data_IF_986484821331
#
_entry.id   IF_986484821331
#
_cell.length_a   1.000
_cell.length_b   1.000
_cell.length_c   1.000
_cell.angle_alpha   90.00
_cell.angle_beta   90.00
_cell.angle_gamma   90.00
#
_symmetry.space_group_name_H-M   'P 1'
#
loop_
_entity.id
_entity.type
_entity.pdbx_description
1 polymer ?
#
# COMPACT_ATOMS: atom_id res chain seq x y z
N UNK A 1 16.38 -23.22 -8.25
CA UNK A 1 15.26 -21.92 -8.23
C UNK A 1 15.11 -22.60 -6.53
N UNK A 2 14.90 -20.69 -5.85
CA UNK A 2 14.66 -21.21 -4.67
C UNK A 2 13.10 -21.29 -4.68
N UNK A 3 12.80 -22.24 -3.46
CA UNK A 3 11.28 -22.57 -3.39
C UNK A 3 10.32 -20.91 -3.11
N UNK A 4 9.72 -20.90 -3.64
CA UNK A 4 8.77 -19.75 -3.56
C UNK A 4 8.16 -19.75 -2.32
N UNK A 5 8.04 -18.63 -1.73
CA UNK A 5 7.56 -19.21 -0.03
C UNK A 5 6.42 -18.19 0.26
N UNK A 6 5.32 -18.19 0.22
CA UNK A 6 4.49 -17.00 0.74
C UNK A 6 5.05 -16.71 2.27
N UNK A 7 5.79 -15.53 2.64
CA UNK A 7 5.75 -15.11 4.16
C UNK A 7 4.41 -14.48 4.69
N UNK A 8 3.38 -14.04 4.05
CA UNK A 8 2.59 -13.26 4.64
C UNK A 8 1.42 -13.37 3.75
N UNK A 9 -0.03 -13.82 4.30
CA UNK A 9 -0.93 -13.42 3.72
C UNK A 9 -1.68 -12.40 4.22
N UNK A 10 -1.97 -11.13 4.54
CA UNK A 10 -2.55 -10.42 5.09
C UNK A 10 -4.36 -10.17 4.74
N UNK A 11 -5.01 -9.51 5.23
CA UNK A 11 -6.03 -9.08 5.01
C UNK A 11 -6.93 -8.80 3.65
N UNK A 12 -5.82 -7.85 2.82
CA UNK A 12 -6.10 -7.27 1.94
C UNK A 12 -4.88 -8.08 0.74
N UNK A 13 -3.85 -8.34 1.11
CA UNK A 13 -2.57 -8.79 0.54
C UNK A 13 -1.78 -9.63 0.76
N UNK A 14 -1.02 -10.43 -0.50
CA UNK A 14 0.06 -11.36 0.17
C UNK A 14 1.11 -11.16 -0.59
N UNK A 15 2.04 -11.99 0.21
CA UNK A 15 3.46 -11.49 0.26
C UNK A 15 4.42 -12.62 -0.22
N UNK A 16 5.27 -13.08 -0.98
CA UNK A 16 5.94 -14.09 -1.41
C UNK A 16 7.60 -13.57 -1.07
N UNK A 17 8.56 -14.21 -0.79
CA UNK A 17 9.75 -14.61 -0.74
C UNK A 17 10.27 -15.13 -1.83
N UNK A 18 10.92 -14.31 -3.05
CA UNK A 18 11.44 -14.75 -3.95
C UNK A 18 13.09 -14.39 -4.12
N UNK A 19 13.78 -14.89 -2.66
CA UNK A 19 15.12 -14.93 -2.85
C UNK A 19 15.71 -13.51 -2.60
N UNK A 20 16.25 -12.23 -3.50
CA UNK A 20 16.47 -11.32 -3.26
C UNK A 20 15.46 -10.11 -3.40
N UNK A 21 13.93 -10.62 -3.73
CA UNK A 21 13.15 -9.86 -3.66
C UNK A 21 11.88 -10.41 -3.21
N UNK A 22 10.96 -9.32 -3.06
CA UNK A 22 9.29 -9.62 -2.73
C UNK A 22 8.72 -9.76 -3.80
N UNK A 23 7.48 -10.85 -4.03
CA UNK A 23 6.46 -10.14 -4.72
C UNK A 23 5.03 -10.18 -4.05
N UNK A 24 4.43 -8.55 -4.16
CA UNK A 24 3.44 -8.42 -3.57
C UNK A 24 2.02 -8.62 -4.11
N UNK A 25 1.42 -9.34 -3.75
CA UNK A 25 -0.50 -9.42 -4.89
C UNK A 25 -1.31 -8.78 -3.93
N UNK A 26 -1.87 -7.40 -4.72
CA UNK A 26 -3.13 -7.19 -4.60
C UNK A 26 -4.03 -7.82 -4.46
N UNK A 27 -5.17 -8.11 -3.53
CA UNK A 27 -5.92 -9.02 -3.79
C UNK A 27 -7.42 -8.43 -3.80
N UNK A 28 -8.33 -8.98 -4.58
CA UNK A 28 -9.69 -8.14 -4.41
C UNK A 28 -10.55 -8.24 -3.22
N UNK A 29 -10.10 -8.80 -2.13
CA UNK A 29 -10.67 -8.83 -0.71
C UNK A 29 -11.03 -7.44 -0.26
N UNK A 30 -11.80 -7.15 0.26
CA UNK A 30 -11.94 -6.10 1.00
C UNK A 30 -12.23 -6.15 2.61
N UNK A 31 -11.65 -5.02 3.45
CA UNK A 31 -11.88 -5.75 4.99
C UNK A 31 -12.75 -4.00 5.08
N UNK A 32 -13.45 -3.81 6.07
CA UNK A 32 -14.23 -3.09 7.13
C UNK A 32 -13.82 -3.62 8.41
N UNK A 33 -13.58 -1.72 9.29
CA UNK A 33 -13.02 -2.60 10.60
C UNK A 33 -12.43 -4.08 10.76
N UNK A 34 -11.22 -4.26 10.22
CA UNK A 34 -10.37 -5.26 10.28
C UNK A 34 -11.29 -6.60 9.79
N UNK A 35 -12.60 -6.83 9.49
CA UNK A 35 -13.26 -8.07 9.08
C UNK A 35 -13.15 -7.82 7.55
N UNK A 36 -12.94 -9.44 7.32
CA UNK A 36 -12.57 -9.60 5.44
C UNK A 36 -14.18 -9.74 5.24
N UNK A 37 -14.83 -8.98 4.10
CA UNK A 37 -16.15 -9.54 3.76
C UNK A 37 -15.93 -10.32 2.79
N UNK A 38 -16.72 -11.61 2.65
CA UNK A 38 -17.15 -12.27 1.66
C UNK A 38 -17.37 -12.08 0.60
N UNK A 39 -17.63 -11.08 0.26
CA UNK A 39 -17.43 -10.23 -1.36
C UNK A 39 -16.34 -9.86 -1.54
N UNK A 40 -16.13 -9.96 -2.79
CA UNK A 40 -15.14 -8.97 -3.26
C UNK A 40 -15.27 -7.96 -4.05
N UNK A 41 -14.27 -7.13 -4.50
CA UNK A 41 -14.74 -6.07 -5.82
C UNK A 41 -13.39 -6.62 -6.91
N UNK A 42 -14.44 -7.18 -7.55
CA UNK A 42 -13.55 -7.55 -9.15
C UNK A 42 -12.45 -6.03 -9.52
N UNK A 43 -11.12 -7.04 -10.13
CA UNK A 43 -9.98 -5.99 -9.95
C UNK A 43 -9.38 -4.83 -9.56
N UNK A 44 -10.31 -4.58 -8.29
CA UNK A 44 -9.68 -3.73 -6.85
C UNK A 44 -8.29 -4.27 -7.03
N UNK A 45 -7.46 -5.48 -6.64
CA UNK A 45 -5.92 -5.65 -6.76
C UNK A 45 -5.19 -5.12 -7.91
N UNK A 46 -5.75 -5.16 -9.04
CA UNK A 46 -5.01 -4.71 -10.33
C UNK A 46 -4.77 -3.00 -10.63
N UNK A 47 -6.27 -2.32 -10.18
CA UNK A 47 -6.50 -1.07 -10.21
C UNK A 47 -5.11 -0.73 -8.85
N UNK A 48 -5.45 -1.34 -7.89
CA UNK A 48 -3.97 -0.16 -6.61
C UNK A 48 -2.71 -0.82 -7.02
N UNK A 49 -2.34 -1.76 -7.75
CA UNK A 49 -1.37 -1.87 -8.19
C UNK A 49 -0.94 -1.07 -9.16
N UNK A 50 -1.64 -1.03 -9.99
CA UNK A 50 -1.08 0.34 -11.28
C UNK A 50 -1.40 1.23 -11.19
N UNK A 51 -2.18 2.05 -9.82
CA UNK A 51 -2.02 3.07 -9.38
C UNK A 51 -0.79 2.97 -8.51
N UNK A 52 -0.29 2.49 -7.56
CA UNK A 52 0.77 2.48 -7.40
C UNK A 52 2.08 2.76 -8.42
N UNK A 53 2.36 1.77 -9.17
CA UNK A 53 3.17 2.21 -10.47
C UNK A 53 3.55 3.67 -10.85
N UNK A 54 2.14 3.93 -11.49
CA UNK A 54 1.64 5.54 -11.66
C UNK A 54 2.59 6.51 -10.96
N UNK A 55 2.06 6.15 -9.46
CA UNK A 55 2.95 7.44 -8.56
C UNK A 55 4.27 6.81 -8.59
N UNK A 56 4.92 5.56 -8.34
CA UNK A 56 6.37 5.41 -8.51
C UNK A 56 7.01 5.97 -9.98
N UNK A 57 6.44 5.76 -11.20
CA UNK A 57 6.93 6.25 -11.93
C UNK A 57 7.18 7.74 -12.16
N UNK A 58 6.05 8.48 -11.79
CA UNK A 58 5.86 9.88 -11.09
C UNK A 58 6.68 10.28 -10.67
N UNK A 59 7.01 9.70 -9.36
CA UNK A 59 7.86 10.37 -8.15
C UNK A 59 9.15 9.70 -8.55
N UNK A 60 9.61 9.02 -9.20
CA UNK A 60 11.09 8.42 -9.43
C UNK A 60 12.29 9.18 -9.32
N UNK A 61 11.78 10.95 -9.69
CA UNK A 61 13.03 11.38 -9.72
C UNK A 61 13.01 12.69 -8.55
N UNK A 62 12.04 12.51 -7.69
CA UNK A 62 11.88 12.64 -6.17
C UNK A 62 12.78 12.19 -5.41
N UNK A 63 12.46 10.56 -5.38
CA UNK A 63 13.01 9.59 -3.75
C UNK A 63 12.76 8.37 -4.54
N UNK A 64 14.21 7.27 -4.42
CA UNK A 64 14.08 6.37 -5.16
C UNK A 64 13.10 5.39 -3.95
N UNK A 65 12.12 4.27 -5.37
CA UNK A 65 10.88 3.64 -4.61
C UNK A 65 11.42 2.20 -4.44
N UNK A 66 10.80 1.21 -4.11
CA UNK A 66 11.17 -0.42 -4.06
C UNK A 66 10.49 -1.24 -5.26
N UNK A 67 10.05 -0.70 -5.65
CA UNK A 67 9.34 -1.35 -7.14
C UNK A 67 10.47 -1.68 -8.44
N UNK A 68 10.26 -3.07 -8.86
CA UNK A 68 11.47 -3.78 -9.35
C UNK A 68 10.45 -3.87 -10.70
N UNK A 69 9.68 -4.47 -11.08
CA UNK A 69 8.67 -4.83 -12.00
C UNK A 69 7.25 -5.09 -11.72
N UNK A 70 6.24 -5.01 -12.43
CA UNK A 70 5.02 -5.68 -12.35
C UNK A 70 4.32 -6.48 -13.22
N UNK A 71 5.16 -6.42 -14.59
CA UNK A 71 5.05 -7.83 -15.28
C UNK A 71 5.28 -8.92 -14.68
N UNK A 72 4.50 -9.66 -15.02
CA UNK A 72 4.54 -11.10 -14.25
C UNK A 72 5.35 -11.97 -14.98
N UNK A 73 5.75 -11.83 -16.40
CA UNK A 73 6.78 -12.67 -17.32
C UNK A 73 7.66 -12.25 -16.71
N UNK A 74 8.24 -10.90 -15.74
CA UNK A 74 9.55 -10.67 -15.00
C UNK A 74 9.79 -11.88 -13.50
N UNK A 75 8.63 -12.24 -13.47
CA UNK A 75 8.48 -13.12 -11.75
C UNK A 75 8.84 -14.68 -12.08
N UNK A 76 8.54 -15.29 -11.03
CA UNK A 76 8.88 -16.55 -11.51
C UNK A 76 7.02 -17.30 -11.87
N UNK A 77 7.62 -18.42 -12.70
CA UNK A 77 6.28 -19.10 -13.50
C UNK A 77 5.48 -19.35 -12.77
N UNK A 78 5.03 -19.33 -11.29
CA UNK A 78 4.17 -19.25 -10.72
C UNK A 78 3.40 -18.39 -10.49
N UNK A 79 3.86 -17.46 -11.40
CA UNK A 79 2.48 -15.90 -11.11
C UNK A 79 2.74 -15.71 -12.67
N UNK A 80 2.85 -16.16 -14.10
CA UNK A 80 2.91 -16.62 -15.08
C UNK A 80 0.99 -16.82 -15.34
N UNK A 81 0.21 -16.77 -14.50
CA UNK A 81 -1.53 -17.06 -14.49
C UNK A 81 -2.34 -15.63 -14.27
N UNK A 82 -3.32 -15.62 -15.16
CA UNK A 82 -4.44 -14.64 -15.16
C UNK A 82 -4.42 -14.06 -13.97
N UNK A 83 -4.57 -14.59 -12.53
CA UNK A 83 -4.99 -14.72 -11.70
C UNK A 83 -3.97 -13.11 -10.58
N UNK A 84 -2.61 -13.75 -11.46
CA UNK A 84 -1.77 -12.40 -10.58
C UNK A 84 -1.58 -10.99 -11.90
N UNK A 85 -1.91 -11.20 -12.65
CA UNK A 85 -1.82 -10.62 -13.71
C UNK A 85 -2.12 -9.00 -13.56
N UNK A 86 -1.44 -7.94 -13.59
CA UNK A 86 -2.09 -6.85 -13.58
C UNK A 86 -2.10 -6.30 -11.92
N UNK A 87 -2.26 -7.24 -10.72
CA UNK A 87 -2.36 -7.02 -9.58
C UNK A 87 -1.19 -7.68 -8.53
N UNK A 88 0.31 -7.75 -8.99
CA UNK A 88 1.03 -8.51 -8.75
C UNK A 88 2.59 -7.13 -9.11
N UNK A 89 3.46 -7.09 -7.90
CA UNK A 89 4.33 -6.17 -7.90
C UNK A 89 5.79 -6.45 -7.36
N UNK A 90 6.77 -6.76 -7.89
CA UNK A 90 8.43 -7.37 -7.72
C UNK A 90 8.71 -6.23 -7.33
N UNK A 91 9.16 -6.40 -5.65
CA UNK A 91 9.54 -5.20 -5.02
C UNK A 91 11.48 -5.32 -4.82
N UNK A 92 12.19 -4.81 -4.16
CA UNK A 92 13.01 -4.62 -3.59
C UNK A 92 13.09 -5.36 -2.14
N UNK A 93 13.70 -6.22 -1.57
CA UNK A 93 14.24 -6.53 -0.24
C UNK A 93 14.48 -5.61 0.89
N UNK A 94 13.82 -4.35 1.50
CA UNK A 94 13.80 -3.89 2.35
C UNK A 94 13.86 -3.83 3.70
N UNK A 95 14.41 -3.63 4.08
CA UNK A 95 14.31 -3.14 6.24
C UNK A 95 13.06 -2.29 6.54
N UNK A 96 11.93 -2.47 6.35
CA UNK A 96 10.97 -1.73 6.97
C UNK A 96 11.19 -0.78 8.47
N UNK A 97 10.59 0.49 8.29
CA UNK A 97 10.67 0.75 9.37
C UNK A 97 9.67 0.79 10.18
N UNK A 98 9.41 0.35 11.95
CA UNK A 98 8.22 0.15 12.62
C UNK A 98 7.56 1.27 13.14
N UNK A 99 7.11 2.33 12.03
CA UNK A 99 6.77 2.94 12.16
C UNK A 99 5.76 3.42 10.56
N UNK A 100 4.41 3.40 10.97
CA UNK A 100 3.69 4.09 9.94
C UNK A 100 3.28 5.96 9.47
N UNK A 101 3.95 6.45 8.63
CA UNK A 101 3.96 7.54 8.23
C UNK A 101 2.59 8.04 7.73
N UNK A 102 1.79 8.89 7.96
CA UNK A 102 0.50 9.45 6.96
C UNK A 102 0.57 10.92 7.06
N UNK A 103 0.62 11.61 5.69
CA UNK A 103 0.38 12.77 5.33
C UNK A 103 -0.79 13.20 4.81
N UNK A 104 -1.26 13.96 5.55
CA UNK A 104 -2.53 14.64 5.18
C UNK A 104 -2.87 15.86 4.19
N UNK A 105 -3.45 16.22 3.41
CA UNK A 105 -3.46 17.34 2.67
C UNK A 105 -4.71 18.43 3.57
N UNK A 106 -5.47 17.54 4.57
CA UNK A 106 -6.69 18.39 4.97
C UNK A 106 -6.42 17.98 6.50
N UNK A 107 -7.30 18.48 7.49
CA UNK A 107 -7.27 18.05 9.06
C UNK A 107 -8.71 17.78 9.24
N UNK A 108 -8.81 16.28 8.85
CA UNK A 108 -10.16 15.48 8.89
C UNK A 108 -9.81 14.42 9.79
N UNK A 109 -10.96 14.07 10.48
CA UNK A 109 -10.84 12.13 10.89
C UNK A 109 -10.15 12.54 12.68
N UNK A 110 -8.87 11.62 12.89
CA UNK A 110 -8.51 11.58 13.97
C UNK A 110 -7.77 12.59 14.52
N UNK A 111 -6.81 13.71 13.09
CA UNK A 111 -6.33 14.84 13.24
C UNK A 111 -6.91 15.92 13.68
N UNK A 112 -8.39 16.25 13.24
CA UNK A 112 -9.53 16.99 13.34
C UNK A 112 -9.98 17.03 14.95
N UNK A 113 -10.50 15.58 15.17
CA UNK A 113 -10.58 15.18 16.94
C UNK A 113 -9.17 15.72 17.53
N UNK A 114 -7.82 15.66 17.62
CA UNK A 114 -6.92 16.10 18.21
C UNK A 114 -7.05 17.64 18.47
N UNK A 115 -7.10 18.48 16.90
CA UNK A 115 -7.18 20.24 17.00
C UNK A 115 -7.97 20.18 18.25
N UNK A 116 -9.71 19.78 17.72
CA UNK A 116 -11.12 20.43 18.84
C UNK A 116 -10.63 19.99 20.06
N UNK A 117 -9.80 18.96 20.38
CA UNK A 117 -9.49 18.96 22.03
C UNK A 117 -8.42 19.72 22.25
N UNK A 118 -7.33 20.54 21.43
CA UNK A 118 -6.44 20.79 22.24
C UNK A 118 -5.57 21.52 21.40
N UNK A 119 -6.36 22.12 20.18
CA UNK A 119 -5.65 23.19 19.05
C UNK A 119 -4.07 22.11 18.77
N UNK A 120 -3.63 21.16 18.62
CA UNK A 120 -3.13 20.37 18.14
C UNK A 120 -2.80 19.10 17.22
N UNK A 121 -2.19 18.87 16.64
CA UNK A 121 -2.22 17.56 15.97
C UNK A 121 -0.78 16.83 16.30
N UNK A 122 -0.49 15.53 16.50
CA UNK A 122 0.85 15.31 16.77
C UNK A 122 1.80 15.89 17.27
N UNK A 123 1.34 16.50 18.44
CA UNK A 123 2.14 17.58 18.98
C UNK A 123 2.47 19.02 18.87
N UNK A 124 1.96 19.38 17.64
CA UNK A 124 2.31 21.03 16.47
C UNK A 124 1.19 21.26 17.06
N UNK A 125 1.24 22.36 17.03
CA UNK A 125 0.18 23.31 17.47
C UNK A 125 -0.02 24.26 15.91
N UNK A 126 -1.72 24.48 16.20
CA UNK A 126 -1.75 24.61 14.69
C UNK A 126 -2.76 26.36 14.91
N UNK A 127 -2.81 27.00 13.73
CA UNK A 127 -3.40 27.91 13.96
C UNK A 127 -5.27 28.03 14.33
N UNK A 128 -5.44 28.83 15.27
CA UNK A 128 -6.40 28.98 15.62
C UNK A 128 -7.69 29.34 14.65
N UNK A 129 -9.49 28.97 14.87
CA UNK A 129 -10.17 29.35 13.68
C UNK A 129 -10.42 27.81 12.54
N UNK A 130 -9.60 26.70 12.56
CA UNK A 130 -9.80 26.07 11.48
C UNK A 130 -10.83 25.32 11.58
N UNK A 131 -11.40 24.83 10.32
CA UNK A 131 -12.77 24.01 9.85
C UNK A 131 -12.33 22.25 10.01
N UNK A 132 -13.62 21.66 10.11
CA UNK A 132 -12.79 20.68 9.39
C UNK A 132 -12.71 20.12 7.98
N UNK A 133 -12.08 19.74 7.32
CA UNK A 133 -11.31 19.70 6.02
C UNK A 133 -10.63 21.26 5.48
N UNK A 134 -10.61 22.34 6.22
CA UNK A 134 -9.41 22.95 6.16
C UNK A 134 -8.44 22.50 6.03
N UNK A 135 -6.99 22.84 5.18
CA UNK A 135 -6.31 22.83 4.10
C UNK A 135 -4.56 23.38 5.04
#
# INVERSE_FOLDING_TARGET
MGDLKLLYEGKVREVYDNGDSLIMVATDRISVYDIILKNKITDKGAVLTQMSKFWFDMTKDIIPNHMISVDVNDMPEFFHQDKYTGNSMMCKKLRMLPIECIVRGYITGSGWASYQKNGTVCGIKLPEGLKESDK
#
